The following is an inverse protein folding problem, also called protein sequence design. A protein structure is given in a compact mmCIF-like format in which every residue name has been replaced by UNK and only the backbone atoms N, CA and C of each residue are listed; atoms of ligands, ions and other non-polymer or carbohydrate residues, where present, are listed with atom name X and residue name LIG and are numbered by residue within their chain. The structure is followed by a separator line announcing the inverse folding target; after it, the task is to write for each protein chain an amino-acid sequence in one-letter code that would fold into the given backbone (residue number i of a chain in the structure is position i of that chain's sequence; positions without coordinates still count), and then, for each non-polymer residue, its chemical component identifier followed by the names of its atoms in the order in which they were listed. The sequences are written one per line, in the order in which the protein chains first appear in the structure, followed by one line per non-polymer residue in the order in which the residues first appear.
data_IF_542177518198
#
_entry.id   IF_542177518198
#
_cell.length_a   1.000
_cell.length_b   1.000
_cell.length_c   1.000
_cell.angle_alpha   90.00
_cell.angle_beta   90.00
_cell.angle_gamma   90.00
#
_symmetry.space_group_name_H-M   'P 1'
#
loop_
_entity.id
_entity.type
_entity.pdbx_description
1 polymer ?
#
# COMPACT_ATOMS: atom_id res chain seq x y z
N UNK A 1 -44.29 7.45 -1.78
CA UNK A 1 -44.10 5.73 -2.46
C UNK A 1 -41.96 5.37 -1.58
N UNK A 2 -42.18 4.71 -1.11
CA UNK A 2 -40.88 4.44 -0.56
C UNK A 2 -39.73 3.52 -0.84
N UNK A 3 -40.15 2.87 -2.15
CA UNK A 3 -39.84 2.00 -3.21
C UNK A 3 -38.95 3.11 -4.17
N UNK A 4 -40.01 4.21 -4.46
CA UNK A 4 -38.94 4.75 -5.44
C UNK A 4 -38.05 5.75 -5.45
N UNK A 5 -38.57 6.42 -3.97
CA UNK A 5 -37.15 7.33 -3.26
C UNK A 5 -36.12 6.43 -3.13
N UNK A 6 -36.07 4.98 -2.62
CA UNK A 6 -35.01 4.25 -2.30
C UNK A 6 -33.94 3.69 -3.43
N UNK A 7 -34.78 3.61 -4.69
CA UNK A 7 -34.65 3.11 -5.97
C UNK A 7 -33.32 4.57 -6.30
N UNK A 8 -34.06 5.64 -5.92
CA UNK A 8 -33.42 6.86 -6.92
C UNK A 8 -32.41 7.37 -5.96
N UNK A 9 -31.91 7.05 -4.59
CA UNK A 9 -30.74 7.30 -3.93
C UNK A 9 -29.76 5.89 -4.44
N UNK A 10 -30.69 4.75 -4.37
CA UNK A 10 -29.48 3.86 -4.79
C UNK A 10 -28.81 4.26 -6.30
N UNK A 11 -29.36 5.08 -7.15
CA UNK A 11 -28.96 5.19 -8.35
C UNK A 11 -28.05 6.53 -8.64
N UNK A 12 -28.49 7.08 -7.41
CA UNK A 12 -27.72 8.61 -7.23
C UNK A 12 -26.22 7.89 -6.46
N UNK A 13 -26.21 7.23 -5.28
CA UNK A 13 -24.89 6.37 -4.76
C UNK A 13 -23.79 6.03 -5.87
N UNK A 14 -24.81 4.88 -6.92
CA UNK A 14 -24.07 4.08 -7.54
C UNK A 14 -23.16 5.11 -8.98
N UNK A 15 -24.01 5.90 -9.13
CA UNK A 15 -23.61 7.43 -10.45
C UNK A 15 -22.41 8.21 -9.46
N UNK A 16 -22.66 8.30 -8.15
CA UNK A 16 -21.33 9.46 -6.87
C UNK A 16 -19.98 8.29 -7.22
N UNK A 17 -20.22 7.20 -6.70
CA UNK A 17 -19.33 5.76 -6.64
C UNK A 17 -18.57 6.04 -7.63
N UNK A 18 -19.02 5.80 -9.37
CA UNK A 18 -18.33 5.77 -10.48
C UNK A 18 -17.70 6.57 -10.81
N UNK A 19 -17.93 7.93 -10.33
CA UNK A 19 -16.98 9.51 -10.49
C UNK A 19 -15.80 9.66 -10.29
N UNK A 20 -15.62 8.89 -8.49
CA UNK A 20 -14.56 8.48 -7.73
C UNK A 20 -13.79 7.37 -7.88
N UNK A 21 -13.89 6.75 -8.78
CA UNK A 21 -12.88 5.15 -9.00
C UNK A 21 -12.41 5.81 -10.32
N UNK A 22 -11.38 4.57 -10.61
CA UNK A 22 -10.77 4.67 -12.10
C UNK A 22 -11.79 2.96 -12.81
N UNK A 23 -11.77 3.78 -14.65
CA UNK A 23 -12.20 3.35 -15.04
C UNK A 23 -11.83 1.75 -15.03
N UNK A 24 -11.13 0.84 -14.45
CA UNK A 24 -10.56 -0.40 -14.62
C UNK A 24 -11.99 -1.03 -13.54
N UNK A 25 -11.78 -0.13 -12.34
CA UNK A 25 -12.25 -0.78 -11.34
C UNK A 25 -13.46 -0.60 -11.36
N UNK A 26 -14.40 0.75 -12.26
CA UNK A 26 -15.95 0.91 -12.24
C UNK A 26 -16.33 -0.31 -13.84
N UNK A 27 -15.00 -0.72 -14.72
CA UNK A 27 -15.60 -1.65 -15.48
C UNK A 27 -16.38 -3.33 -14.52
N UNK A 28 -15.02 -3.27 -13.46
CA UNK A 28 -15.21 -4.27 -12.39
C UNK A 28 -16.32 -4.37 -11.47
N UNK A 29 -16.91 -3.39 -11.28
CA UNK A 29 -18.31 -3.14 -10.30
C UNK A 29 -19.09 -2.91 -11.30
N UNK A 30 -19.34 -2.56 -12.25
CA UNK A 30 -21.07 -1.88 -12.89
C UNK A 30 -21.65 -3.23 -12.88
N UNK A 31 -21.42 -4.34 -13.04
CA UNK A 31 -22.69 -5.89 -13.04
C UNK A 31 -23.15 -5.49 -11.55
N UNK A 32 -22.72 -5.36 -10.85
CA UNK A 32 -22.94 -5.30 -8.87
C UNK A 32 -24.26 -5.21 -8.69
N UNK A 33 -25.55 -5.71 -8.09
CA UNK A 33 -26.84 -5.54 -8.08
C UNK A 33 -26.98 -4.29 -7.37
N UNK A 34 -26.20 -3.76 -6.50
CA UNK A 34 -26.43 -2.87 -5.69
C UNK A 34 -25.01 -2.22 -5.18
N UNK A 35 -25.13 -0.69 -4.37
CA UNK A 35 -23.97 -0.02 -4.71
C UNK A 35 -23.51 -0.66 -3.22
N UNK A 36 -23.95 -1.34 -1.93
CA UNK A 36 -23.34 -1.73 -1.25
C UNK A 36 -22.65 -2.93 -1.81
N UNK A 37 -22.79 -3.57 -2.57
CA UNK A 37 -21.50 -4.90 -2.99
C UNK A 37 -20.73 -4.06 -3.67
N UNK A 38 -21.06 -3.12 -4.41
CA UNK A 38 -19.75 -2.23 -5.16
C UNK A 38 -18.49 -2.06 -4.82
N UNK A 39 -19.50 -0.95 -3.33
CA UNK A 39 -18.19 -0.63 -2.32
C UNK A 39 -17.66 -1.89 -1.54
N UNK A 40 -18.17 -2.58 -1.54
CA UNK A 40 -17.98 -3.93 -0.63
C UNK A 40 -16.64 -4.59 -1.52
N UNK A 41 -16.64 -4.92 -3.10
CA UNK A 41 -15.30 -5.59 -3.40
C UNK A 41 -14.48 -4.10 -4.31
N UNK A 42 -14.90 -3.07 -4.20
CA UNK A 42 -13.59 -1.78 -4.28
C UNK A 42 -13.07 -1.61 -2.89
N UNK A 43 -13.12 -1.70 -1.83
CA UNK A 43 -12.72 -2.17 -0.51
C UNK A 43 -12.08 -3.34 -0.40
N UNK A 44 -12.44 -4.34 -0.98
CA UNK A 44 -11.99 -5.72 -1.01
C UNK A 44 -10.22 -5.18 -1.70
N UNK A 45 -10.56 -5.26 -3.23
CA UNK A 45 -9.60 -5.33 -4.04
C UNK A 45 -8.59 -4.07 -3.83
N UNK A 46 -9.04 -2.97 -3.17
CA UNK A 46 -7.88 -2.09 -2.49
C UNK A 46 -7.27 -2.59 -1.28
N UNK A 47 -7.66 -3.12 -0.55
CA UNK A 47 -7.18 -3.83 0.68
C UNK A 47 -6.03 -5.12 0.33
N UNK A 48 -6.96 -5.47 -0.60
CA UNK A 48 -5.19 -6.66 -1.14
C UNK A 48 -4.33 -6.21 -2.33
N UNK A 49 -4.56 -5.40 -2.36
CA UNK A 49 -3.46 -4.28 -3.55
C UNK A 49 -2.49 -3.64 -2.48
N UNK A 50 -3.28 -2.96 -1.61
CA UNK A 50 -2.71 -2.23 -0.49
C UNK A 50 -1.83 -3.44 0.49
N UNK A 51 -2.27 -4.50 0.89
CA UNK A 51 -1.51 -5.37 1.54
C UNK A 51 -0.28 -6.25 0.68
N UNK A 52 -0.19 -5.81 -0.31
CA UNK A 52 0.32 -6.58 -1.64
C UNK A 52 1.81 -5.36 -1.53
N UNK A 53 1.23 -4.26 -1.96
CA UNK A 53 2.39 -3.35 -1.78
C UNK A 53 3.08 -3.22 -0.52
N UNK A 54 2.40 -3.04 0.54
CA UNK A 54 3.07 -3.16 1.84
C UNK A 54 3.99 -3.99 1.77
N UNK A 55 3.94 -5.56 1.46
CA UNK A 55 5.19 -6.79 1.36
C UNK A 55 5.72 -5.98 0.87
N UNK A 56 5.48 -5.34 -0.74
CA UNK A 56 6.72 -5.42 -1.77
C UNK A 56 7.62 -4.53 -1.19
N UNK A 57 7.10 -3.16 -0.26
CA UNK A 57 7.70 -2.02 0.03
C UNK A 57 8.59 -2.88 1.17
N UNK A 58 8.06 -3.52 2.29
CA UNK A 58 8.80 -4.04 2.72
C UNK A 58 9.93 -5.57 2.58
N UNK A 59 9.60 -5.88 1.22
CA UNK A 59 10.80 -6.66 0.69
C UNK A 59 12.21 -5.91 0.54
N UNK A 60 12.15 -4.93 -0.64
CA UNK A 60 12.42 -3.80 -1.00
C UNK A 60 13.31 -2.80 0.30
N UNK A 61 13.04 -2.70 1.70
CA UNK A 61 13.47 -2.03 2.66
C UNK A 61 14.59 -3.41 3.11
N UNK A 62 14.04 -4.63 3.29
CA UNK A 62 14.80 -5.84 3.33
C UNK A 62 16.45 -5.95 2.79
N UNK A 63 15.93 -5.73 1.65
CA UNK A 63 17.06 -6.21 0.29
C UNK A 63 17.85 -4.57 0.04
N UNK A 64 17.73 -3.69 0.98
CA UNK A 64 18.32 -2.71 0.77
C UNK A 64 20.31 -3.03 0.87
N UNK A 65 20.71 -2.87 -0.11
CA UNK A 65 22.08 -2.96 -0.18
C UNK A 65 22.82 -1.21 -0.71
N UNK A 66 24.04 -1.35 0.08
CA UNK A 66 25.04 -0.46 0.07
C UNK A 66 25.45 -0.02 -1.66
N UNK A 67 25.12 1.53 -1.99
CA UNK A 67 25.26 1.58 -3.29
C UNK A 67 27.37 2.04 -3.51
N UNK A 68 27.82 0.99 -4.44
CA UNK A 68 29.67 0.33 -4.17
C UNK A 68 30.17 2.07 -3.89
N UNK A 69 29.78 2.88 -4.37
CA UNK A 69 30.71 4.65 -4.07
C UNK A 69 29.87 5.68 -2.90
N UNK A 70 29.03 4.60 -2.40
CA UNK A 70 28.01 6.05 -1.45
C UNK A 70 28.40 6.32 -0.30
N UNK A 71 28.46 7.69 0.70
CA UNK A 71 28.23 7.59 1.27
C UNK A 71 27.26 6.62 2.70
N UNK A 72 27.97 6.16 3.72
CA UNK A 72 27.21 4.95 4.59
C UNK A 72 26.44 5.75 5.80
N UNK A 73 27.35 6.95 6.05
CA UNK A 73 26.19 7.84 6.96
C UNK A 73 25.32 7.93 5.65
N UNK A 74 24.81 8.68 4.86
CA UNK A 74 23.85 9.42 4.01
C UNK A 74 22.95 8.01 3.95
N UNK A 75 23.04 6.83 3.47
CA UNK A 75 22.64 5.35 3.31
C UNK A 75 22.22 5.00 4.34
N UNK A 76 22.68 5.15 5.95
CA UNK A 76 22.23 4.48 6.99
C UNK A 76 20.66 5.88 7.44
N UNK A 77 21.38 7.27 7.25
CA UNK A 77 19.96 7.89 7.09
C UNK A 77 18.56 8.04 5.88
N UNK A 78 19.05 7.52 4.94
CA UNK A 78 17.85 7.00 4.53
C UNK A 78 17.28 6.03 4.57
N UNK A 79 17.69 5.32 5.18
CA UNK A 79 17.76 4.26 5.79
C UNK A 79 16.50 3.93 6.59
N UNK A 80 16.94 4.90 7.80
CA UNK A 80 16.14 5.13 8.81
C UNK A 80 14.92 6.39 8.18
N UNK A 81 14.97 6.98 7.03
CA UNK A 81 13.39 7.58 6.73
C UNK A 81 12.86 7.04 5.99
N UNK A 82 13.28 6.37 5.22
CA UNK A 82 12.64 5.24 4.66
C UNK A 82 11.44 3.91 5.66
N UNK A 83 12.35 3.73 6.99
CA UNK A 83 12.05 2.97 7.57
C UNK A 83 10.37 3.51 8.69
N UNK A 84 10.99 4.74 8.84
CA UNK A 84 9.68 5.94 9.45
C UNK A 84 8.31 5.75 8.26
N UNK A 85 8.98 5.99 7.15
CA UNK A 85 7.89 6.58 5.85
C UNK A 85 6.98 5.22 6.03
N UNK A 86 7.31 4.13 6.04
CA UNK A 86 6.98 2.47 6.32
C UNK A 86 5.82 2.48 7.07
N UNK A 87 6.77 3.09 8.99
CA UNK A 87 5.78 3.11 9.75
C UNK A 87 4.53 3.24 9.42
N UNK A 88 4.33 4.78 9.30
CA UNK A 88 3.50 5.86 8.45
C UNK A 88 2.67 5.48 7.56
N UNK A 89 2.29 4.53 6.56
CA UNK A 89 2.01 3.84 5.92
C UNK A 89 1.23 2.18 6.59
N UNK A 90 1.55 1.93 7.64
CA UNK A 90 1.51 0.62 8.39
C UNK A 90 2.10 -0.72 8.12
N UNK A 91 2.98 -0.10 7.79
CA UNK A 91 4.18 -0.87 7.43
C UNK A 91 5.53 -1.57 8.68
N UNK A 92 4.94 -1.84 9.83
CA UNK A 92 5.91 -2.43 10.84
C UNK A 92 7.35 -2.80 10.33
N UNK A 93 8.50 -2.34 10.63
CA UNK A 93 9.99 -3.52 10.22
C UNK A 93 10.20 -3.17 11.62
N UNK A 94 10.57 -4.48 12.30
CA UNK A 94 10.92 -5.00 13.62
C UNK A 94 12.06 -5.09 13.59
N UNK A 95 12.53 -4.44 15.17
CA UNK A 95 13.90 -4.06 15.37
C UNK A 95 15.19 -4.69 15.19
N UNK A 96 14.94 -6.44 15.35
CA UNK A 96 15.58 -7.15 14.84
C UNK A 96 15.47 -7.18 13.10
N UNK A 97 14.95 -7.26 12.01
CA UNK A 97 14.71 -7.54 10.87
C UNK A 97 15.94 -5.75 10.61
N UNK A 98 15.25 -4.46 11.09
CA UNK A 98 16.06 -3.20 10.67
C UNK A 98 17.51 -3.62 11.07
N UNK A 99 17.65 -3.71 12.35
CA UNK A 99 19.51 -4.17 12.63
C UNK A 99 19.88 -5.31 11.53
N UNK A 100 19.05 -5.81 11.17
CA UNK A 100 19.46 -7.51 10.22
C UNK A 100 20.29 -6.83 8.70
N UNK A 101 19.02 -5.83 8.68
CA UNK A 101 19.06 -4.88 6.99
C UNK A 101 20.22 -4.11 7.35
N UNK A 102 20.66 -3.23 7.84
CA UNK A 102 22.21 -2.82 8.38
C UNK A 102 22.88 -4.06 8.31
N UNK A 103 23.16 -4.46 8.93
CA UNK A 103 24.48 -5.73 8.71
C UNK A 103 24.11 -6.25 7.68
N UNK A 104 23.53 -6.82 6.80
CA UNK A 104 23.53 -7.25 5.60
C UNK A 104 23.64 -6.06 4.40
N UNK A 105 23.30 -4.60 4.32
CA UNK A 105 23.72 -3.47 3.36
C UNK A 105 24.90 -3.22 3.81
N UNK A 106 25.36 -3.62 4.49
CA UNK A 106 27.10 -2.91 4.98
C UNK A 106 27.92 -4.05 3.80
N UNK A 107 29.43 -3.22 3.14
CA UNK A 107 29.91 -3.48 2.63
C UNK A 107 30.67 -5.15 3.75
N UNK A 108 31.34 -6.11 3.30
CA UNK A 108 32.09 -7.13 3.96
C UNK A 108 33.17 -6.24 4.73
N UNK A 109 33.74 -5.67 4.12
CA UNK A 109 35.17 -4.47 4.94
C UNK A 109 35.00 -3.78 5.93
N UNK A 110 33.40 -3.44 6.17
CA UNK A 110 33.23 -2.75 7.34
C UNK A 110 32.43 -3.69 8.35
N UNK A 111 31.74 -4.65 8.19
CA UNK A 111 31.21 -5.60 8.93
C UNK A 111 32.30 -6.72 9.89
N UNK A 112 33.51 -6.43 9.23
CA UNK A 112 34.75 -7.22 10.33
C UNK A 112 35.01 -6.58 11.42
#
# INVERSE_FOLDING_TARGET
DELAKWLKSENIAKHLLTQHIPDSTALRVRNLVNVAAMWKEIVREYTEKGAYAQTDLRTKFLESSWPTDGDVRQFLDDLRVKCNELAAIGVEIEEKDYRSTIIQSLPKYLAS
#
